data_IF_062666584872
#
_entry.id   IF_062666584872
#
_cell.length_a   1.000
_cell.length_b   1.000
_cell.length_c   1.000
_cell.angle_alpha   90.00
_cell.angle_beta   90.00
_cell.angle_gamma   90.00
#
_symmetry.space_group_name_H-M   'P 1'
#
loop_
_entity.id
_entity.type
_entity.pdbx_description
1 polymer ?
#
# COMPACT_ATOMS: atom_id res chain seq x y z
N UNK A 1 -29.19 -14.87 0.42
CA UNK A 1 -29.11 -15.94 0.75
C UNK A 1 -28.83 -16.67 -0.35
N UNK A 2 -27.93 -18.00 0.30
CA UNK A 2 -27.52 -18.93 -1.12
C UNK A 2 -27.67 -20.00 -0.44
N UNK A 3 -28.66 -20.99 -1.40
CA UNK A 3 -29.26 -22.29 -1.22
C UNK A 3 -28.00 -23.55 -1.57
N UNK A 4 -27.73 -24.46 -0.93
CA UNK A 4 -27.28 -25.96 -0.95
C UNK A 4 -27.83 -27.08 -1.54
N UNK A 5 -27.39 -27.34 -2.34
CA UNK A 5 -28.05 -28.33 -2.98
C UNK A 5 -27.83 -29.91 -1.98
N UNK A 6 -28.18 -30.64 -1.22
CA UNK A 6 -28.02 -32.06 -0.76
C UNK A 6 -27.97 -33.14 -1.50
N UNK A 7 -27.24 -33.90 -1.75
CA UNK A 7 -27.07 -35.18 -2.24
C UNK A 7 -28.58 -36.13 -2.16
N UNK A 8 -29.54 -35.54 -1.94
CA UNK A 8 -30.53 -36.02 -2.38
C UNK A 8 -31.53 -35.22 -3.18
N UNK A 9 -30.87 -34.06 -3.36
CA UNK A 9 -31.27 -33.23 -4.30
C UNK A 9 -32.29 -31.95 -3.69
N UNK A 10 -32.59 -32.02 -2.33
CA UNK A 10 -33.14 -30.95 -1.74
C UNK A 10 -32.17 -29.85 -1.51
N UNK A 11 -32.82 -28.49 -1.81
CA UNK A 11 -31.81 -27.25 -1.71
C UNK A 11 -32.25 -26.37 -0.20
N UNK A 12 -31.27 -26.72 0.82
CA UNK A 12 -31.54 -26.43 2.50
C UNK A 12 -30.63 -24.76 2.55
N UNK A 13 -31.07 -23.82 3.08
CA UNK A 13 -30.41 -22.43 3.25
C UNK A 13 -28.99 -22.99 3.74
N UNK A 14 -28.09 -22.06 3.08
CA UNK A 14 -26.69 -21.90 3.58
C UNK A 14 -26.96 -21.24 5.12
N UNK A 15 -26.25 -21.79 6.64
CA UNK A 15 -26.10 -21.33 7.10
C UNK A 15 -25.24 -19.77 6.81
N UNK A 16 -25.54 -18.30 7.23
CA UNK A 16 -24.24 -17.34 7.41
C UNK A 16 -23.00 -17.93 7.93
N UNK A 17 -21.94 -17.81 7.66
CA UNK A 17 -20.69 -17.98 8.32
C UNK A 17 -20.42 -16.91 8.56
N UNK A 18 -20.79 -16.17 10.10
CA UNK A 18 -19.81 -15.57 10.70
C UNK A 18 -18.28 -15.40 10.71
N UNK A 19 -17.67 -16.54 10.13
CA UNK A 19 -16.04 -16.33 10.78
C UNK A 19 -15.64 -16.47 9.01
N UNK A 20 -15.53 -15.76 7.75
CA UNK A 20 -15.07 -15.38 6.94
C UNK A 20 -13.95 -14.76 7.24
N UNK A 21 -13.48 -13.80 8.33
CA UNK A 21 -12.05 -13.46 8.33
C UNK A 21 -10.80 -14.24 8.94
N UNK A 22 -10.46 -14.78 7.96
CA UNK A 22 -9.54 -15.80 8.46
C UNK A 22 -7.85 -14.46 9.00
N UNK A 23 -7.60 -14.11 10.36
CA UNK A 23 -6.64 -12.95 10.60
C UNK A 23 -5.01 -14.03 10.37
N UNK A 24 -5.06 -13.60 9.36
CA UNK A 24 -3.17 -13.96 8.83
C UNK A 24 -2.81 -13.04 9.84
N UNK A 25 -2.26 -13.56 11.04
CA UNK A 25 -0.81 -12.96 12.05
C UNK A 25 0.13 -13.99 11.68
N UNK A 26 1.37 -13.40 11.16
CA UNK A 26 2.66 -13.93 10.47
C UNK A 26 3.31 -15.42 11.09
N UNK A 27 3.18 -16.26 10.36
CA UNK A 27 3.88 -17.52 11.40
C UNK A 27 3.67 -17.93 12.52
N UNK A 28 2.96 -19.21 12.49
CA UNK A 28 2.59 -20.18 13.66
C UNK A 28 1.59 -20.00 14.34
N UNK A 29 0.70 -20.86 13.76
CA UNK A 29 -0.49 -21.49 14.54
C UNK A 29 -2.26 -20.53 14.22
N UNK A 30 -2.99 -22.03 13.93
CA UNK A 30 -4.27 -21.40 13.61
C UNK A 30 -5.13 -21.24 15.22
N UNK A 31 -5.63 -19.94 15.53
CA UNK A 31 -6.83 -19.69 16.60
C UNK A 31 -7.89 -19.61 16.36
N UNK A 32 -8.66 -20.05 17.27
CA UNK A 32 -10.15 -20.26 17.10
C UNK A 32 -10.51 -18.24 16.92
N UNK A 33 -11.56 -18.30 16.04
CA UNK A 33 -12.49 -16.88 17.02
C UNK A 33 -13.30 -16.67 17.60
N UNK A 34 -13.05 -17.89 18.38
CA UNK A 34 -14.35 -17.50 19.56
C UNK A 34 -13.67 -17.27 20.65
N UNK A 35 -12.54 -17.02 21.17
CA UNK A 35 -11.69 -16.96 22.53
C UNK A 35 -11.46 -15.47 22.39
N UNK A 36 -12.46 -14.92 23.69
CA UNK A 36 -12.36 -13.45 23.91
C UNK A 36 -10.72 -13.41 24.93
N UNK A 37 -10.35 -12.53 24.27
CA UNK A 37 -8.79 -11.83 24.20
C UNK A 37 -8.69 -12.08 26.13
N UNK A 38 -8.02 -12.89 26.34
CA UNK A 38 -8.15 -13.12 27.96
C UNK A 38 -6.29 -12.28 27.91
N UNK A 39 -5.98 -11.42 27.62
CA UNK A 39 -4.40 -10.78 27.67
C UNK A 39 -4.22 -10.20 29.55
N UNK A 40 -4.67 -11.24 30.72
CA UNK A 40 -4.31 -11.12 31.64
C UNK A 40 -3.89 -12.31 32.39
N UNK A 41 -2.54 -13.44 32.06
CA UNK A 41 -2.41 -13.83 33.46
C UNK A 41 -1.66 -12.74 35.17
N UNK A 42 -2.26 -13.60 35.95
CA UNK A 42 -2.10 -12.51 37.08
C UNK A 42 -0.73 -12.41 37.08
N UNK A 43 0.34 -11.36 37.40
CA UNK A 43 1.38 -11.09 37.73
C UNK A 43 1.39 -9.58 38.57
N UNK A 44 2.08 -9.86 39.73
CA UNK A 44 2.71 -8.97 40.47
C UNK A 44 3.41 -7.75 39.69
N UNK A 45 2.98 -6.36 40.16
CA UNK A 45 4.03 -5.16 40.59
C UNK A 45 4.88 -5.10 39.59
N UNK A 46 4.69 -4.70 38.33
CA UNK A 46 5.44 -3.21 38.36
C UNK A 46 4.31 -2.37 36.77
N UNK A 47 4.06 -0.75 37.69
CA UNK A 47 4.03 -0.13 36.67
C UNK A 47 4.78 0.33 36.14
N UNK A 48 4.96 -0.26 34.40
CA UNK A 48 5.43 0.24 33.42
C UNK A 48 4.13 1.04 32.77
N UNK A 49 4.41 1.82 32.28
CA UNK A 49 3.58 2.75 31.32
C UNK A 49 3.45 2.24 29.78
N UNK A 50 2.75 1.67 29.41
CA UNK A 50 2.68 0.74 28.08
C UNK A 50 2.44 2.45 27.13
N UNK A 51 3.32 2.58 27.03
CA UNK A 51 2.79 3.91 25.88
C UNK A 51 2.64 3.07 24.35
N UNK A 52 1.47 3.47 24.70
CA UNK A 52 0.91 2.75 23.07
C UNK A 52 1.64 3.78 22.07
N UNK A 53 2.37 3.88 21.40
CA UNK A 53 3.48 3.84 20.54
C UNK A 53 2.59 3.91 19.21
N UNK A 54 1.88 4.61 18.57
CA UNK A 54 1.27 5.04 16.96
C UNK A 54 0.32 4.05 16.74
N UNK A 55 -1.38 4.47 16.95
CA UNK A 55 -2.32 3.28 16.18
C UNK A 55 -1.58 4.47 14.65
N UNK A 56 -1.82 2.90 14.08
CA UNK A 56 -1.23 3.82 12.42
C UNK A 56 -2.52 4.66 11.94
N UNK A 57 -1.49 5.25 11.70
CA UNK A 57 -2.87 6.22 11.05
C UNK A 57 -3.38 5.66 9.63
N UNK A 58 -4.46 5.98 9.30
CA UNK A 58 -4.82 5.40 8.41
C UNK A 58 -4.19 6.10 6.86
N UNK A 59 -3.36 5.56 6.02
CA UNK A 59 -3.16 5.34 5.33
C UNK A 59 -3.81 6.86 4.31
N UNK A 60 -3.46 8.26 4.10
CA UNK A 60 -4.70 8.94 3.15
C UNK A 60 -4.67 8.38 2.07
N UNK A 61 -5.82 8.11 1.98
CA UNK A 61 -6.55 7.96 0.63
C UNK A 61 -6.36 8.54 -0.27
N UNK A 62 -5.16 8.00 -1.32
CA UNK A 62 -4.99 8.88 -2.56
C UNK A 62 -5.78 9.48 -3.56
N UNK A 63 -5.80 11.47 -3.58
CA UNK A 63 -6.86 12.08 -4.31
C UNK A 63 -6.66 11.74 -5.38
N UNK A 64 -7.93 11.36 -6.57
CA UNK A 64 -8.17 10.94 -7.74
C UNK A 64 -7.66 11.47 -8.66
N UNK A 65 -7.36 13.35 -8.45
CA UNK A 65 -6.28 13.60 -9.33
C UNK A 65 -4.78 13.73 -9.14
N UNK A 66 -4.03 12.79 -7.96
CA UNK A 66 -3.10 12.56 -8.00
C UNK A 66 -2.86 10.95 -8.64
N UNK A 67 -3.88 10.06 -8.82
CA UNK A 67 -3.80 8.93 -9.39
C UNK A 67 -3.58 9.13 -10.98
N UNK A 68 -4.68 10.13 -10.84
CA UNK A 68 -4.87 10.38 -12.84
C UNK A 68 -3.62 10.79 -13.01
N UNK A 69 -2.79 12.04 -12.13
CA UNK A 69 -0.86 12.56 -12.36
C UNK A 69 -0.06 11.20 -12.82
N UNK A 70 -0.31 10.46 -11.76
CA UNK A 70 0.58 9.38 -11.87
C UNK A 70 0.58 8.65 -12.83
N UNK A 71 -0.92 8.14 -13.39
CA UNK A 71 -1.37 7.40 -14.93
C UNK A 71 -0.75 7.96 -15.94
N UNK A 72 -1.25 9.44 -15.80
CA UNK A 72 -0.88 10.16 -16.98
C UNK A 72 0.77 10.17 -17.52
N UNK A 73 1.30 10.24 -16.23
CA UNK A 73 2.79 10.41 -16.24
C UNK A 73 3.44 9.12 -16.65
N UNK A 74 2.90 7.80 -16.15
CA UNK A 74 3.46 6.74 -16.50
C UNK A 74 3.22 6.22 -18.15
N UNK A 75 2.37 6.94 -18.33
CA UNK A 75 1.63 6.68 -19.85
C UNK A 75 2.55 7.37 -21.21
N UNK A 76 2.97 8.64 -20.34
CA UNK A 76 4.12 9.18 -21.13
C UNK A 76 5.34 8.27 -21.58
N UNK A 77 5.30 7.16 -20.58
CA UNK A 77 6.77 6.65 -20.46
C UNK A 77 6.60 5.16 -21.08
N UNK A 78 5.12 4.91 -21.35
CA UNK A 78 4.83 3.57 -21.85
C UNK A 78 5.38 2.99 -23.37
N UNK A 79 6.04 3.46 -23.76
CA UNK A 79 6.78 3.32 -25.22
C UNK A 79 8.54 3.56 -24.90
N UNK A 80 9.13 3.75 -23.85
CA UNK A 80 10.20 3.64 -23.47
C UNK A 80 10.76 2.40 -23.55
N UNK A 81 12.04 2.65 -24.48
CA UNK A 81 13.30 1.63 -24.96
C UNK A 81 13.40 0.44 -23.74
N UNK A 82 13.32 1.06 -22.70
CA UNK A 82 14.21 0.42 -21.43
C UNK A 82 13.13 -0.41 -20.31
N UNK A 83 11.53 -0.16 -20.95
CA UNK A 83 10.42 -0.95 -20.53
C UNK A 83 10.43 -2.31 -21.52
N UNK A 84 10.87 -2.67 -22.52
CA UNK A 84 11.11 -3.34 -24.01
C UNK A 84 12.25 -4.39 -23.44
N UNK A 85 13.56 -3.51 -22.76
CA UNK A 85 14.44 -4.48 -22.46
C UNK A 85 14.58 -5.06 -21.41
N UNK A 86 13.61 -4.84 -20.19
CA UNK A 86 13.10 -5.61 -19.21
C UNK A 86 11.72 -6.16 -19.21
N UNK A 87 11.52 -6.21 -20.42
CA UNK A 87 10.37 -7.21 -20.87
C UNK A 87 9.16 -6.72 -19.75
N UNK A 88 8.93 -5.09 -19.65
CA UNK A 88 7.75 -4.97 -19.26
C UNK A 88 6.91 -4.42 -19.98
N UNK A 89 5.73 -4.81 -19.71
CA UNK A 89 4.22 -4.78 -20.18
C UNK A 89 3.85 -3.22 -20.04
N UNK A 90 3.56 -2.53 -20.66
CA UNK A 90 2.46 -1.57 -20.57
C UNK A 90 1.67 -1.46 -19.17
N UNK A 91 0.67 -2.31 -18.84
CA UNK A 91 0.37 -2.55 -17.94
C UNK A 91 1.14 -2.67 -16.57
N UNK A 92 2.34 -3.70 -16.86
CA UNK A 92 3.04 -3.65 -15.76
C UNK A 92 4.14 -2.38 -15.30
N UNK A 93 3.97 -1.91 -16.55
CA UNK A 93 4.78 -0.54 -15.94
C UNK A 93 4.24 0.64 -15.25
N UNK A 94 2.23 0.47 -15.64
CA UNK A 94 1.33 1.27 -14.79
C UNK A 94 1.42 0.86 -13.69
N UNK A 95 1.63 -0.25 -13.42
CA UNK A 95 1.15 -0.73 -11.58
C UNK A 95 2.46 -0.62 -11.14
N UNK A 96 3.66 -1.15 -11.80
CA UNK A 96 5.10 -0.75 -10.81
C UNK A 96 5.11 0.64 -10.50
N UNK A 97 4.93 1.86 -11.24
CA UNK A 97 5.49 3.26 -11.34
C UNK A 97 4.10 3.11 -9.88
N UNK A 98 2.77 3.36 -10.01
CA UNK A 98 1.95 2.99 -9.37
C UNK A 98 2.59 3.14 -8.01
N UNK A 99 2.98 1.31 -7.69
CA UNK A 99 3.04 1.02 -6.63
C UNK A 99 4.45 1.44 -5.95
N UNK A 100 5.82 2.27 -6.73
CA UNK A 100 6.22 2.80 -6.49
C UNK A 100 6.14 4.13 -5.90
N UNK A 101 4.97 4.77 -6.03
CA UNK A 101 4.81 6.60 -5.55
C UNK A 101 4.09 5.86 -4.06
N UNK A 102 3.44 4.84 -4.02
CA UNK A 102 2.93 4.46 -2.73
C UNK A 102 3.74 4.15 -1.60
N UNK A 103 4.96 3.62 -2.45
CA UNK A 103 6.19 3.03 -1.46
C UNK A 103 6.96 4.31 -0.61
N UNK A 104 7.30 5.10 -1.42
CA UNK A 104 8.45 6.19 -1.49
C UNK A 104 7.69 7.39 -0.96
N UNK A 105 6.08 7.69 -1.03
CA UNK A 105 5.46 8.60 0.13
C UNK A 105 4.39 8.67 0.08
N UNK A 106 3.39 7.31 0.46
CA UNK A 106 2.15 7.16 0.39
C UNK A 106 1.30 8.36 -0.21
N UNK A 107 1.50 8.19 -1.45
CA UNK A 107 1.03 9.52 -2.15
C UNK A 107 0.69 10.93 -1.57
N UNK A 108 1.85 11.22 -0.94
CA UNK A 108 2.03 12.69 -0.50
C UNK A 108 3.14 13.65 -1.42
N UNK A 109 2.48 14.70 -1.65
CA UNK A 109 3.62 15.78 -2.29
C UNK A 109 4.45 16.45 -1.72
N UNK A 110 3.85 16.50 -0.39
CA UNK A 110 5.07 17.40 0.93
C UNK A 110 5.87 16.24 2.09
N UNK A 111 5.84 15.55 1.38
CA UNK A 111 6.74 14.11 2.13
C UNK A 111 8.32 14.78 1.90
N UNK A 112 8.80 14.72 2.96
CA UNK A 112 10.43 15.08 3.03
C UNK A 112 10.57 13.96 3.85
N UNK A 113 12.09 13.25 3.67
CA UNK A 113 12.83 12.03 4.28
C UNK A 113 14.12 12.75 5.25
N UNK A 114 14.16 11.72 6.36
CA UNK A 114 15.51 12.54 7.19
C UNK A 114 16.58 12.64 6.36
N UNK A 115 16.98 11.75 5.11
CA UNK A 115 18.29 12.26 4.07
C UNK A 115 17.86 13.44 3.79
N UNK A 116 16.91 14.19 3.18
CA UNK A 116 16.05 15.01 2.51
C UNK A 116 15.79 14.50 0.93
N UNK A 117 15.10 13.41 0.86
CA UNK A 117 14.97 13.37 -0.58
C UNK A 117 13.06 14.08 -0.23
N UNK A 118 12.60 14.03 -1.30
CA UNK A 118 11.40 15.07 -1.80
C UNK A 118 10.02 15.02 -2.77
N UNK A 119 8.80 14.89 -2.43
CA UNK A 119 7.65 14.39 -3.30
C UNK A 119 7.37 13.05 -3.08
N UNK A 120 6.76 12.91 -4.36
CA UNK A 120 5.67 11.43 -4.29
C UNK A 120 7.12 10.44 -4.90
N UNK A 121 8.37 11.04 -5.88
CA UNK A 121 9.32 9.55 -5.71
C UNK A 121 10.29 9.94 -5.20
N UNK A 122 9.99 10.57 -4.13
CA UNK A 122 11.35 10.72 -3.13
C UNK A 122 12.58 11.16 -3.72
N UNK A 123 12.85 12.06 -4.99
CA UNK A 123 13.89 12.60 -5.66
C UNK A 123 14.86 13.30 -4.64
N UNK A 124 16.35 13.01 -4.82
CA UNK A 124 17.38 13.80 -3.79
C UNK A 124 17.69 14.90 -4.00
N UNK A 125 17.42 16.06 -4.02
CA UNK A 125 17.96 17.40 -4.62
C UNK A 125 18.95 17.33 -5.65
N UNK A 126 20.42 16.74 -5.30
CA UNK A 126 21.28 16.69 -6.07
C UNK A 126 20.60 15.45 -7.48
N UNK A 127 19.46 14.39 -7.03
CA UNK A 127 19.13 13.87 -8.50
C UNK A 127 18.37 14.83 -9.74
N UNK A 128 17.19 15.58 -8.71
CA UNK A 128 16.33 16.51 -10.03
C UNK A 128 17.41 17.77 -9.98
N UNK A 129 18.24 17.70 -9.47
CA UNK A 129 19.36 18.46 -10.36
C UNK A 129 19.79 18.17 -11.66
N UNK A 130 20.05 17.12 -11.52
CA UNK A 130 20.75 15.97 -12.83
C UNK A 130 19.47 16.29 -13.75
N UNK A 131 18.89 15.56 -13.36
CA UNK A 131 17.54 15.58 -14.65
C UNK A 131 16.72 16.66 -14.73
N UNK A 132 17.25 18.12 -14.24
CA UNK A 132 16.44 19.35 -14.55
C UNK A 132 14.83 19.68 -13.91
N UNK A 133 14.68 19.41 -13.07
CA UNK A 133 13.21 19.19 -12.72
C UNK A 133 12.74 20.05 -11.10
N UNK A 134 12.29 20.35 -10.76
CA UNK A 134 12.04 20.76 -9.51
C UNK A 134 11.16 19.79 -8.60
N UNK A 135 11.98 18.80 -7.26
CA UNK A 135 11.20 18.12 -6.92
C UNK A 135 10.16 18.56 -6.31
N UNK A 136 10.03 19.90 -5.18
CA UNK A 136 8.76 20.27 -5.25
C UNK A 136 7.58 20.63 -5.90
N UNK A 137 7.75 20.60 -7.54
CA UNK A 137 6.38 20.88 -7.87
C UNK A 137 6.03 19.48 -8.41
N UNK A 138 4.64 18.80 -7.89
CA UNK A 138 4.13 17.88 -8.00
C UNK A 138 4.33 16.96 -9.23
N UNK A 139 4.29 17.67 -10.73
CA UNK A 139 4.17 17.30 -11.56
C UNK A 139 5.59 16.68 -12.23
N UNK A 140 6.50 17.60 -12.15
CA UNK A 140 8.43 17.35 -11.88
C UNK A 140 9.05 16.35 -11.32
N UNK A 141 8.40 16.39 -10.00
CA UNK A 141 8.63 15.05 -9.19
C UNK A 141 8.26 14.08 -9.61
N UNK A 142 7.24 13.62 -9.93
CA UNK A 142 6.44 12.42 -11.16
C UNK A 142 6.91 12.45 -12.39
N UNK A 143 7.68 13.14 -12.91
CA UNK A 143 8.04 13.41 -13.98
C UNK A 143 9.63 12.46 -14.42
N UNK A 144 10.13 13.51 -13.43
CA UNK A 144 11.45 12.92 -12.61
C UNK A 144 12.02 11.52 -12.18
N UNK A 145 11.07 11.38 -11.43
CA UNK A 145 10.46 9.95 -10.81
C UNK A 145 10.20 8.50 -11.72
N UNK A 146 9.73 8.76 -13.00
CA UNK A 146 9.82 7.87 -14.12
C UNK A 146 10.63 7.84 -15.14
N UNK A 147 11.38 8.85 -15.01
CA UNK A 147 12.83 9.04 -15.45
C UNK A 147 14.25 8.27 -15.08
N UNK A 148 13.91 8.54 -13.93
CA UNK A 148 14.75 8.33 -13.01
C UNK A 148 15.35 6.78 -12.55
#
# INVERSE_FOLDING_TARGET
>A
MVLVMESDGSLTPSRSQDSFARNYNDGIGQGSASDNLSIFGERDAATEDIQVDALSRPAALPRADVLAAIEATALRYASHPGLRGAELSVRDWLTLYRANIEVESAYRQDAVSSAGAIGFGQLMPDTARDLGVDPRDPQQNLDGSARY
#
